data_IF_930157897282
#
_entry.id   IF_930157897282
#
_cell.length_a   1.000
_cell.length_b   1.000
_cell.length_c   1.000
_cell.angle_alpha   90.00
_cell.angle_beta   90.00
_cell.angle_gamma   90.00
#
_symmetry.space_group_name_H-M   'P 1'
#
loop_
_entity.id
_entity.type
_entity.pdbx_description
1 polymer ?
#
# COMPACT_ATOMS: atom_id res chain seq x y z
N UNK A 1 19.71 31.63 -84.23
CA UNK A 1 20.59 30.60 -85.64
C UNK A 1 20.73 29.30 -85.21
N UNK A 2 20.22 28.29 -85.65
CA UNK A 2 19.93 26.94 -85.45
C UNK A 2 21.17 26.03 -85.77
N UNK A 3 21.40 24.27 -85.71
CA UNK A 3 21.96 24.29 -84.41
C UNK A 3 22.78 22.35 -84.98
N UNK A 4 22.16 21.23 -85.22
CA UNK A 4 22.23 19.94 -85.43
C UNK A 4 23.57 19.03 -84.59
N UNK A 5 23.29 17.72 -84.38
CA UNK A 5 22.89 17.01 -83.38
C UNK A 5 23.78 15.70 -83.80
N UNK A 6 23.39 14.90 -82.53
CA UNK A 6 22.62 13.35 -82.54
C UNK A 6 22.70 12.85 -81.20
N UNK A 7 21.25 11.96 -81.39
CA UNK A 7 20.90 11.00 -80.42
C UNK A 7 21.26 9.77 -80.71
N UNK A 8 20.98 8.53 -79.66
CA UNK A 8 19.98 7.89 -79.53
C UNK A 8 20.72 6.23 -79.33
N UNK A 9 19.88 6.32 -78.26
CA UNK A 9 18.52 4.49 -78.44
C UNK A 9 19.76 2.84 -77.65
N UNK A 10 18.74 2.58 -76.94
CA UNK A 10 18.03 1.63 -76.06
C UNK A 10 18.57 0.07 -76.05
N UNK A 11 18.04 -0.58 -75.32
CA UNK A 11 17.59 -2.25 -74.67
C UNK A 11 18.39 -2.92 -74.25
N UNK A 12 18.17 -3.31 -73.31
CA UNK A 12 17.08 -4.61 -72.45
C UNK A 12 17.15 -6.20 -73.44
N UNK A 13 17.52 -6.71 -72.40
CA UNK A 13 17.74 -8.46 -72.52
C UNK A 13 18.89 -8.88 -71.79
N UNK A 14 18.84 -9.92 -71.15
CA UNK A 14 18.05 -11.24 -70.40
C UNK A 14 19.06 -12.44 -69.99
N UNK A 15 18.75 -13.12 -68.91
CA UNK A 15 18.46 -14.55 -68.24
C UNK A 15 20.37 -15.37 -68.60
N UNK A 16 20.72 -16.10 -67.78
CA UNK A 16 19.99 -17.19 -66.79
C UNK A 16 20.75 -18.46 -66.35
N UNK A 17 21.18 -19.49 -65.09
CA UNK A 17 21.60 -20.49 -65.14
C UNK A 17 22.72 -20.59 -64.49
N UNK A 18 22.96 -21.10 -63.23
CA UNK A 18 23.62 -22.05 -63.41
C UNK A 18 23.75 -22.40 -61.59
N UNK A 19 22.95 -23.35 -61.17
CA UNK A 19 22.73 -24.19 -59.42
C UNK A 19 24.34 -24.89 -59.25
N UNK A 20 24.20 -24.73 -58.03
CA UNK A 20 24.30 -25.60 -57.27
C UNK A 20 25.18 -25.72 -55.77
N UNK A 21 23.97 -25.95 -54.50
CA UNK A 21 24.28 -26.68 -54.04
C UNK A 21 25.41 -26.91 -52.70
N UNK A 22 25.37 -26.37 -51.91
CA UNK A 22 25.79 -26.90 -50.19
C UNK A 22 26.48 -26.08 -49.53
N UNK A 23 25.76 -26.15 -47.88
CA UNK A 23 24.75 -27.18 -46.93
C UNK A 23 26.50 -27.41 -46.20
N UNK A 24 26.04 -26.29 -45.17
CA UNK A 24 26.44 -26.69 -43.60
C UNK A 24 25.66 -26.09 -42.63
N UNK A 25 24.51 -26.04 -41.98
CA UNK A 25 23.88 -25.93 -40.99
C UNK A 25 24.59 -26.17 -39.94
N UNK A 26 24.99 -24.23 -39.30
CA UNK A 26 25.23 -24.36 -37.66
C UNK A 26 23.70 -23.59 -37.39
N UNK A 27 23.37 -24.82 -36.31
CA UNK A 27 22.27 -23.94 -35.48
C UNK A 27 22.75 -23.26 -34.53
N UNK A 28 22.33 -22.62 -34.87
CA UNK A 28 22.18 -21.66 -33.13
C UNK A 28 20.92 -21.66 -32.74
N UNK A 29 21.39 -22.56 -31.26
CA UNK A 29 20.32 -22.38 -30.27
C UNK A 29 20.07 -20.56 -29.38
N UNK A 30 18.89 -19.91 -30.78
CA UNK A 30 18.38 -18.68 -29.95
C UNK A 30 17.79 -18.96 -29.26
N UNK A 31 18.45 -18.75 -27.63
CA UNK A 31 17.10 -19.03 -26.40
C UNK A 31 16.34 -17.70 -26.58
N UNK A 32 14.73 -17.51 -27.24
CA UNK A 32 14.17 -16.39 -27.08
C UNK A 32 14.13 -16.23 -25.61
N UNK A 33 14.82 -15.33 -25.47
CA UNK A 33 15.09 -13.96 -24.03
C UNK A 33 13.83 -13.68 -24.20
N UNK A 34 12.78 -14.02 -23.28
CA UNK A 34 11.59 -13.51 -22.27
C UNK A 34 11.82 -11.59 -22.82
N UNK A 35 11.60 -10.90 -23.22
CA UNK A 35 11.33 -9.23 -23.45
C UNK A 35 10.67 -9.15 -21.81
N UNK A 36 11.56 -8.59 -21.00
CA UNK A 36 11.04 -7.85 -19.58
C UNK A 36 9.96 -7.05 -19.52
N UNK A 37 8.96 -7.10 -19.82
CA UNK A 37 7.28 -6.31 -19.65
C UNK A 37 8.26 -4.91 -19.26
N UNK A 38 7.97 -4.01 -19.88
CA UNK A 38 8.65 -2.97 -19.19
C UNK A 38 7.89 -1.91 -18.27
N UNK A 39 8.28 -2.50 -17.04
CA UNK A 39 7.18 -1.93 -16.15
C UNK A 39 7.20 -0.46 -15.81
N UNK A 40 6.84 0.35 -16.32
CA UNK A 40 6.40 1.65 -16.10
C UNK A 40 7.54 2.64 -14.84
N UNK A 41 8.08 3.29 -14.84
CA UNK A 41 8.92 3.78 -13.64
C UNK A 41 8.28 4.12 -12.34
N UNK A 42 7.82 4.04 -11.13
CA UNK A 42 7.86 4.81 -10.38
C UNK A 42 8.56 6.03 -10.33
N UNK A 43 7.35 6.80 -9.65
CA UNK A 43 7.89 7.92 -9.24
C UNK A 43 9.57 8.31 -8.74
N UNK A 44 9.96 8.70 -9.53
CA UNK A 44 11.67 9.10 -8.98
C UNK A 44 11.29 10.51 -8.13
N UNK A 45 12.51 9.99 -6.68
CA UNK A 45 12.30 11.39 -5.25
C UNK A 45 13.97 11.01 -5.24
N UNK A 46 14.76 12.45 -4.83
CA UNK A 46 15.97 12.19 -4.73
C UNK A 46 16.27 11.95 -3.44
N UNK A 47 17.58 11.25 -3.36
CA UNK A 47 18.40 11.58 -2.20
C UNK A 47 18.48 9.48 -1.72
N UNK A 48 19.04 8.60 -2.69
CA UNK A 48 19.70 7.15 -2.28
C UNK A 48 21.25 7.39 -1.87
N UNK A 49 21.49 6.93 -0.48
CA UNK A 49 22.78 6.13 -0.54
C UNK A 49 23.20 5.44 0.67
N UNK A 50 22.99 4.21 0.67
CA UNK A 50 23.57 2.64 1.24
C UNK A 50 24.39 2.73 2.51
N UNK A 51 24.31 1.70 3.31
CA UNK A 51 25.05 0.67 3.60
C UNK A 51 24.98 -0.18 4.60
N UNK A 52 24.97 -1.41 4.51
CA UNK A 52 24.65 -2.67 5.30
C UNK A 52 25.57 -3.07 6.44
N UNK A 53 25.20 -3.25 7.21
CA UNK A 53 26.06 -4.72 8.05
C UNK A 53 25.25 -5.26 9.55
N UNK A 54 26.23 -6.05 10.48
CA UNK A 54 24.78 -7.25 10.31
C UNK A 54 24.38 -7.59 12.17
N UNK A 55 23.31 -8.54 11.98
CA UNK A 55 22.68 -8.84 13.22
C UNK A 55 23.55 -9.48 14.19
N UNK A 56 22.92 -9.78 15.33
CA UNK A 56 22.92 -10.45 16.00
C UNK A 56 21.37 -10.82 16.99
N UNK A 57 20.89 -11.80 16.60
CA UNK A 57 19.50 -13.15 17.66
C UNK A 57 19.14 -12.33 19.45
N UNK A 58 18.12 -13.10 19.22
CA UNK A 58 17.93 -13.75 20.75
C UNK A 58 16.42 -12.98 21.22
N UNK A 59 15.53 -13.48 21.53
CA UNK A 59 14.59 -14.09 22.38
C UNK A 59 13.81 -12.92 23.52
N UNK A 60 12.72 -12.52 23.52
CA UNK A 60 11.84 -12.59 24.74
C UNK A 60 10.43 -13.36 24.27
N UNK A 61 9.94 -14.03 24.72
CA UNK A 61 8.34 -13.75 25.01
C UNK A 61 7.76 -13.32 25.82
N UNK A 62 6.75 -12.26 25.45
CA UNK A 62 6.02 -11.85 26.28
C UNK A 62 4.57 -11.80 26.00
N UNK A 63 4.20 -11.96 26.80
CA UNK A 63 2.32 -12.63 26.95
C UNK A 63 1.47 -10.99 26.48
N UNK A 64 0.78 -12.34 25.47
CA UNK A 64 -0.25 -11.32 24.25
C UNK A 64 -1.81 -11.02 25.62
N UNK A 65 -1.59 -9.29 25.06
CA UNK A 65 -3.01 -8.74 25.42
C UNK A 65 -4.27 -9.49 25.25
N UNK A 66 -4.92 -10.11 26.24
CA UNK A 66 -6.24 -10.40 26.13
C UNK A 66 -7.41 -9.16 25.82
N UNK A 67 -7.99 -8.63 24.95
CA UNK A 67 -8.72 -7.84 24.72
C UNK A 67 -9.85 -8.45 25.40
N UNK A 68 -10.93 -7.69 26.11
CA UNK A 68 -12.42 -7.85 26.34
C UNK A 68 -13.31 -8.46 25.53
N UNK A 69 -14.49 -9.31 25.84
CA UNK A 69 -15.20 -10.16 24.99
C UNK A 69 -16.52 -9.44 24.37
N UNK A 70 -16.53 -8.04 23.92
CA UNK A 70 -17.28 -7.17 23.09
C UNK A 70 -17.12 -6.34 22.09
N UNK A 71 -15.95 -6.72 21.27
CA UNK A 71 -15.42 -6.23 19.84
C UNK A 71 -16.46 -6.85 19.43
N UNK A 72 -16.95 -6.17 18.44
CA UNK A 72 -18.48 -6.72 17.49
C UNK A 72 -17.77 -6.83 15.79
N UNK A 73 -16.32 -6.75 16.16
CA UNK A 73 -15.54 -7.05 14.80
C UNK A 73 -14.98 -8.13 14.93
N UNK A 74 -14.36 -8.99 14.09
CA UNK A 74 -12.87 -9.99 14.10
C UNK A 74 -11.48 -9.50 13.99
N UNK A 75 -11.13 -9.69 14.93
CA UNK A 75 -9.60 -9.25 14.96
C UNK A 75 -8.69 -10.62 14.83
N UNK A 76 -8.25 -10.18 13.43
CA UNK A 76 -6.96 -10.65 12.62
C UNK A 76 -5.34 -10.59 13.36
N UNK A 77 -5.08 -11.76 14.19
CA UNK A 77 -3.25 -10.98 14.56
C UNK A 77 -2.21 -11.27 13.34
N UNK A 78 -1.20 -10.36 14.20
CA UNK A 78 -0.44 -10.11 13.21
C UNK A 78 0.40 -11.15 12.21
N UNK A 79 0.47 -12.36 12.77
CA UNK A 79 1.11 -13.46 12.58
C UNK A 79 -0.08 -14.58 11.73
N UNK A 80 -1.33 -14.06 11.48
CA UNK A 80 -2.38 -14.77 10.10
C UNK A 80 -1.87 -14.26 8.67
N UNK A 81 -1.28 -12.62 8.55
CA UNK A 81 -1.07 -12.22 7.41
C UNK A 81 0.33 -11.75 7.17
N UNK A 82 1.25 -12.05 8.06
CA UNK A 82 2.95 -12.22 7.45
C UNK A 82 4.13 -12.71 8.68
N UNK A 83 4.79 -13.16 8.50
CA UNK A 83 5.91 -13.55 8.84
C UNK A 83 6.92 -12.16 9.32
N UNK A 84 6.95 -11.38 9.28
CA UNK A 84 7.93 -10.38 9.39
C UNK A 84 7.70 -10.04 10.26
N UNK A 85 9.02 -9.51 10.72
CA UNK A 85 9.00 -8.72 12.27
C UNK A 85 9.56 -7.48 11.81
N UNK A 86 9.05 -5.92 12.69
CA UNK A 86 9.16 -4.86 12.19
C UNK A 86 10.90 -4.92 12.73
N UNK A 87 11.81 -3.94 12.27
CA UNK A 87 12.51 -3.57 12.33
C UNK A 87 12.87 -2.33 13.64
N UNK A 88 13.14 -3.48 15.15
CA UNK A 88 12.89 -2.10 15.75
C UNK A 88 13.84 -1.25 16.19
N UNK A 89 15.29 -1.60 16.32
CA UNK A 89 16.23 -0.65 15.77
C UNK A 89 15.76 0.64 14.93
N UNK A 90 15.06 0.67 13.69
CA UNK A 90 14.71 1.80 13.18
C UNK A 90 13.18 2.33 13.52
N UNK A 91 13.05 1.81 14.82
CA UNK A 91 11.28 2.46 15.46
C UNK A 91 11.60 3.54 16.35
N UNK A 92 11.16 4.40 17.03
CA UNK A 92 10.88 4.89 17.93
C UNK A 92 9.50 4.42 18.91
N UNK A 93 9.78 4.36 20.43
CA UNK A 93 8.41 3.54 21.29
C UNK A 93 7.54 4.26 21.13
N UNK A 94 6.13 3.90 21.54
CA UNK A 94 5.14 4.78 21.22
C UNK A 94 4.63 4.68 22.87
N UNK A 95 5.24 5.62 23.56
CA UNK A 95 4.89 5.46 24.80
C UNK A 95 3.54 5.89 25.17
N UNK A 96 2.70 6.50 24.31
CA UNK A 96 1.58 6.70 24.71
C UNK A 96 0.29 7.10 23.38
N UNK A 97 -0.55 6.59 23.23
CA UNK A 97 -1.31 7.37 22.22
C UNK A 97 -2.71 8.74 22.23
N UNK A 98 -2.24 9.55 21.77
CA UNK A 98 -3.41 11.07 22.51
C UNK A 98 -3.97 11.31 20.69
N UNK A 99 -3.48 10.75 19.50
CA UNK A 99 -3.97 11.19 18.84
C UNK A 99 -4.45 9.78 17.55
N UNK A 100 -5.18 9.38 17.02
CA UNK A 100 -5.69 9.16 16.06
C UNK A 100 -5.82 9.27 14.29
N UNK A 101 -5.33 9.10 13.58
CA UNK A 101 -5.35 9.03 12.38
C UNK A 101 -5.91 8.46 10.88
N UNK A 102 -7.08 8.50 10.00
CA UNK A 102 -7.44 7.50 9.26
C UNK A 102 -6.99 7.66 8.34
N UNK A 103 -6.61 7.03 7.47
CA UNK A 103 -6.04 6.53 6.04
C UNK A 103 -6.62 5.73 5.49
N UNK A 104 -6.44 5.70 4.07
CA UNK A 104 -6.64 4.76 2.76
C UNK A 104 -5.36 4.09 2.19
N UNK A 105 -5.51 2.90 1.63
CA UNK A 105 -3.94 2.35 0.89
C UNK A 105 -3.87 3.58 -0.17
N UNK A 106 -5.13 3.55 -1.14
CA UNK A 106 -5.05 4.62 -2.15
C UNK A 106 -4.41 3.44 -3.73
N UNK A 107 -4.41 2.26 -3.28
CA UNK A 107 -3.71 1.27 -4.67
C UNK A 107 -5.22 1.02 -5.37
N UNK A 108 -4.83 0.84 -6.51
CA UNK A 108 -5.70 0.16 -7.57
C UNK A 108 -6.84 -0.32 -6.92
N UNK A 109 -8.53 0.08 -6.74
CA UNK A 109 -9.46 -0.80 -6.42
C UNK A 109 -9.43 -2.34 -6.76
N UNK A 110 -9.60 -3.21 -6.33
CA UNK A 110 -10.25 -4.69 -5.82
C UNK A 110 -10.65 -5.37 -5.36
N UNK A 111 -11.89 -6.47 -6.13
CA UNK A 111 -11.86 -7.04 -4.54
C UNK A 111 -11.83 -7.90 -3.83
N UNK A 112 -11.96 -8.12 -2.49
CA UNK A 112 -11.72 -8.63 -1.34
C UNK A 112 -12.44 -8.86 -0.56
N UNK A 113 -13.14 -10.61 -0.42
CA UNK A 113 -13.71 -10.62 0.15
C UNK A 113 -13.33 -12.37 1.13
N UNK A 114 -12.06 -12.51 0.85
CA UNK A 114 -11.62 -13.94 1.58
C UNK A 114 -10.62 -13.14 2.38
N UNK A 115 -10.11 -13.71 3.84
CA UNK A 115 -9.05 -13.02 4.98
C UNK A 115 -7.59 -13.49 4.26
N UNK A 116 -7.16 -14.28 2.63
CA UNK A 116 -6.17 -14.35 2.32
C UNK A 116 -6.35 -13.39 1.50
N UNK A 117 -6.82 -12.62 0.37
CA UNK A 117 -7.06 -11.75 -0.21
C UNK A 117 -7.25 -10.71 0.61
N UNK A 118 -7.20 -10.43 1.74
CA UNK A 118 -7.06 -9.08 2.39
C UNK A 118 -5.33 -9.46 3.11
N UNK A 119 -5.06 -10.28 3.19
CA UNK A 119 -3.52 -10.88 3.92
C UNK A 119 -2.63 -10.25 2.56
N UNK A 120 -2.67 -10.70 1.77
CA UNK A 120 -1.69 -10.38 0.14
C UNK A 120 -1.70 -8.82 0.25
N UNK A 121 -3.03 -8.25 0.52
CA UNK A 121 -3.02 -7.09 0.30
C UNK A 121 -2.11 -6.18 1.62
N UNK A 122 -2.25 -6.68 2.77
CA UNK A 122 -1.40 -6.17 3.43
C UNK A 122 -0.33 -6.36 3.23
N UNK A 123 0.39 -7.43 2.88
CA UNK A 123 1.74 -8.15 2.90
C UNK A 123 2.50 -6.58 1.60
N UNK A 124 1.29 -6.88 0.16
CA UNK A 124 2.17 -5.45 -0.43
C UNK A 124 2.20 -4.37 0.45
N UNK A 125 1.49 -3.53 0.88
CA UNK A 125 1.27 -2.61 1.73
C UNK A 125 2.58 -2.54 2.41
N UNK A 126 3.14 -3.59 2.97
CA UNK A 126 4.32 -3.66 4.19
C UNK A 126 5.65 -3.97 3.41
N UNK A 127 5.45 -4.85 2.45
CA UNK A 127 6.42 -4.74 1.26
C UNK A 127 6.98 -3.26 0.66
N UNK A 128 6.17 -2.54 -0.19
CA UNK A 128 6.42 -1.27 -0.12
C UNK A 128 6.73 -0.20 0.48
N UNK A 129 6.11 -0.50 1.88
CA UNK A 129 6.66 0.19 2.92
C UNK A 129 7.97 0.22 3.04
N UNK A 130 8.72 -1.38 3.39
CA UNK A 130 10.21 -1.39 3.94
C UNK A 130 11.12 -1.40 2.61
N UNK A 131 10.48 -2.07 1.89
CA UNK A 131 11.64 -2.32 0.16
C UNK A 131 11.87 -0.78 -0.45
N UNK A 132 10.65 -0.05 -0.88
CA UNK A 132 10.87 1.29 -1.43
C UNK A 132 10.89 2.13 -0.03
N UNK A 133 10.80 2.16 0.55
CA UNK A 133 10.74 3.64 2.04
C UNK A 133 11.64 3.28 3.10
N UNK A 134 12.22 2.53 3.40
CA UNK A 134 12.79 1.82 4.41
C UNK A 134 12.76 2.00 5.55
N UNK A 135 11.07 1.88 5.73
CA UNK A 135 10.52 1.48 7.36
C UNK A 135 10.50 0.00 7.56
N UNK A 136 10.84 0.84 8.63
CA UNK A 136 10.74 -0.51 10.31
C UNK A 136 10.10 -2.08 9.67
N UNK A 137 8.56 -1.45 9.09
CA UNK A 137 7.32 -2.15 8.66
C UNK A 137 6.45 -1.33 8.13
N UNK A 138 5.60 -2.03 7.88
CA UNK A 138 3.88 -1.01 7.59
C UNK A 138 3.95 0.38 8.68
N UNK A 139 3.25 1.12 8.34
CA UNK A 139 3.16 2.45 8.56
C UNK A 139 1.83 2.45 9.54
N UNK A 140 1.16 1.29 9.57
CA UNK A 140 -0.37 1.99 10.43
C UNK A 140 -0.65 0.56 11.36
N UNK A 141 -0.86 1.09 12.58
CA UNK A 141 -0.97 -0.08 13.53
C UNK A 141 -2.25 -1.13 13.41
N UNK A 142 -3.51 -0.56 13.19
CA UNK A 142 -4.79 -1.41 12.68
C UNK A 142 -5.36 -1.02 11.65
N UNK A 143 -5.99 -2.20 10.43
CA UNK A 143 -6.27 -1.92 9.18
C UNK A 143 -7.39 -2.76 9.42
N UNK A 144 -8.85 -2.03 8.65
CA UNK A 144 -10.11 -2.35 8.39
C UNK A 144 -10.14 -2.88 7.07
N UNK A 145 -10.35 -3.71 7.00
CA UNK A 145 -10.65 -4.39 5.07
C UNK A 145 -12.23 -4.00 5.04
N UNK A 146 -12.76 -4.56 3.35
CA UNK A 146 -13.84 -4.34 2.88
C UNK A 146 -15.13 -5.51 3.16
N UNK A 147 -15.02 -6.41 4.08
CA UNK A 147 -15.64 -7.09 4.74
C UNK A 147 -15.52 -6.59 6.26
N UNK A 148 -14.99 -5.78 6.72
CA UNK A 148 -15.23 -5.00 8.17
C UNK A 148 -14.29 -6.19 9.15
N UNK A 149 -13.28 -7.03 8.97
CA UNK A 149 -12.06 -7.26 9.18
C UNK A 149 -11.37 -6.51 10.01
N UNK A 150 -10.84 -6.91 11.05
CA UNK A 150 -9.78 -6.32 11.91
C UNK A 150 -8.06 -6.86 11.77
N UNK A 151 -7.14 -5.94 11.27
CA UNK A 151 -5.85 -6.32 11.25
C UNK A 151 -5.10 -5.84 12.62
N UNK A 152 -4.39 -6.75 12.74
CA UNK A 152 -2.88 -6.12 13.65
C UNK A 152 -2.02 -6.10 12.85
N UNK A 153 -1.62 -4.55 12.60
CA UNK A 153 -0.58 -4.05 11.64
C UNK A 153 0.76 -3.92 12.55
N UNK A 154 1.79 -2.78 12.58
CA UNK A 154 2.57 -2.20 13.25
C UNK A 154 1.99 -2.28 14.92
N UNK A 155 2.98 -3.58 16.05
CA UNK A 155 2.24 -2.93 17.28
C UNK A 155 2.69 -1.58 17.84
N UNK A 156 1.37 -1.73 18.62
CA UNK A 156 1.01 -0.33 19.11
C UNK A 156 1.94 0.19 19.92
N UNK A 157 2.87 -0.11 20.55
CA UNK A 157 3.98 0.18 21.74
C UNK A 157 5.23 0.99 20.64
N UNK A 158 5.18 0.45 19.22
CA UNK A 158 6.05 1.05 18.13
C UNK A 158 5.17 2.14 17.97
N UNK A 159 6.29 3.60 17.42
CA UNK A 159 5.71 4.70 17.06
C UNK A 159 5.42 4.42 15.09
N UNK A 160 4.14 4.51 14.52
CA UNK A 160 4.11 4.69 13.29
C UNK A 160 4.90 5.05 12.55
N UNK A 161 4.80 5.45 11.52
CA UNK A 161 4.95 5.81 9.70
C UNK A 161 3.95 6.28 8.81
N UNK A 162 3.17 6.92 9.04
CA UNK A 162 1.62 7.19 8.51
C UNK A 162 1.55 9.04 8.31
N UNK A 163 1.86 9.65 9.59
CA UNK A 163 2.17 10.91 9.56
C UNK A 163 3.19 11.59 9.47
N UNK A 164 3.56 12.07 8.27
CA UNK A 164 4.70 12.86 8.43
C UNK A 164 4.94 13.96 9.69
N UNK A 165 6.03 13.96 10.32
CA UNK A 165 6.13 15.08 11.77
C UNK A 165 5.00 14.66 12.88
N UNK A 166 4.05 13.79 12.58
CA UNK A 166 3.23 13.93 13.64
C UNK A 166 2.34 12.07 13.85
N UNK A 167 3.38 11.23 13.59
CA UNK A 167 3.79 10.25 14.41
C UNK A 167 4.20 9.90 15.55
N UNK A 168 4.29 10.77 16.49
CA UNK A 168 4.72 10.46 17.90
C UNK A 168 3.56 10.96 18.53
N UNK A 169 2.93 9.66 19.32
CA UNK A 169 1.48 9.67 20.26
C UNK A 169 0.40 9.80 19.40
N UNK A 170 0.79 8.68 18.34
CA UNK A 170 -0.72 8.71 16.81
C UNK A 170 -0.83 7.26 16.30
N UNK A 171 -2.27 7.20 16.31
CA UNK A 171 -2.13 5.57 16.08
C UNK A 171 -3.03 5.59 14.44
N UNK A 172 -2.72 5.30 13.74
CA UNK A 172 -2.72 5.15 12.45
C UNK A 172 -3.63 3.31 12.34
N UNK A 173 -4.59 4.22 11.77
CA UNK A 173 -6.40 3.38 11.29
C UNK A 173 -5.96 3.46 9.86
N UNK A 174 -6.07 1.82 9.27
CA UNK A 174 -5.66 2.05 7.90
C UNK A 174 -6.86 1.64 7.39
N UNK A 175 -7.63 1.96 6.79
CA UNK A 175 -9.17 1.28 5.75
C UNK A 175 -8.79 1.08 4.20
N UNK A 176 -8.63 -0.82 3.57
CA UNK A 176 -8.17 -1.00 2.48
C UNK A 176 -9.28 -0.44 1.76
N UNK A 177 -8.50 0.18 0.46
CA UNK A 177 -9.34 0.53 -0.73
C UNK A 177 -8.82 1.95 -1.19
N UNK A 178 -9.14 2.14 -1.97
CA UNK A 178 -9.21 3.67 -2.97
C UNK A 178 -10.53 4.94 -2.98
N UNK A 179 -10.12 5.42 -1.87
CA UNK A 179 -11.72 5.89 -1.49
C UNK A 179 -11.65 7.38 -2.68
N UNK A 180 -10.74 7.99 -3.09
CA UNK A 180 -11.01 8.64 -4.25
C UNK A 180 -11.61 8.22 -5.14
N UNK A 181 -12.03 6.56 -5.94
CA UNK A 181 -12.04 6.42 -7.13
C UNK A 181 -13.39 5.57 -6.26
N UNK A 182 -13.77 4.58 -5.46
CA UNK A 182 -14.54 3.92 -4.50
C UNK A 182 -14.93 4.14 -3.22
N UNK A 183 -16.36 3.63 -2.67
CA UNK A 183 -16.77 4.09 -1.54
C UNK A 183 -16.98 3.16 -0.12
N UNK A 184 -16.18 3.59 0.44
CA UNK A 184 -16.21 2.20 1.61
C UNK A 184 -17.24 1.36 1.84
N UNK A 185 -16.81 0.19 1.59
CA UNK A 185 -18.50 -0.61 1.94
C UNK A 185 -19.21 -0.60 3.48
N UNK A 186 -20.41 -0.55 3.75
CA UNK A 186 -21.29 -0.42 4.89
C UNK A 186 -20.32 -1.54 6.00
N UNK A 187 -19.89 -2.13 5.90
CA UNK A 187 -19.39 -3.32 7.09
C UNK A 187 -18.01 -2.62 7.16
N UNK A 188 -17.08 -2.04 6.13
CA UNK A 188 -15.96 -1.45 6.63
C UNK A 188 -15.90 -0.42 7.52
N UNK A 189 -17.24 0.45 7.45
CA UNK A 189 -17.36 1.89 7.98
C UNK A 189 -17.90 1.78 9.38
N UNK A 190 -18.87 0.76 9.39
CA UNK A 190 -19.53 0.02 10.95
C UNK A 190 -18.52 0.06 11.98
N UNK A 191 -17.34 -1.23 11.28
CA UNK A 191 -16.26 -1.78 11.80
C UNK A 191 -15.17 -0.44 12.56
N UNK A 192 -15.17 0.69 11.23
CA UNK A 192 -14.33 1.65 11.35
C UNK A 192 -14.99 2.46 12.82
N UNK A 193 -16.06 3.04 12.51
CA UNK A 193 -16.97 3.34 14.11
C UNK A 193 -16.40 2.69 14.92
N UNK A 194 -16.63 1.26 15.18
CA UNK A 194 -16.93 0.66 16.83
C UNK A 194 -15.24 0.55 17.02
N UNK A 195 -14.20 0.44 15.92
CA UNK A 195 -12.90 0.56 16.96
C UNK A 195 -12.60 1.68 16.97
N UNK A 196 -12.84 3.25 15.96
CA UNK A 196 -12.44 4.52 16.89
C UNK A 196 -13.25 4.69 17.90
N UNK A 197 -14.67 4.09 18.51
CA UNK A 197 -14.84 4.42 19.70
C UNK A 197 -14.23 3.42 20.26
N UNK A 198 -13.77 2.42 19.90
CA UNK A 198 -12.97 1.10 20.93
C UNK A 198 -11.34 1.82 21.74
N UNK A 199 -10.63 2.08 21.07
CA UNK A 199 -9.45 3.27 20.94
C UNK A 199 -9.34 4.47 21.32
N UNK A 200 -10.54 5.22 21.33
CA UNK A 200 -10.97 6.25 22.14
C UNK A 200 -11.03 6.01 23.46
N UNK A 201 -11.93 5.23 23.73
CA UNK A 201 -11.78 4.57 25.04
C UNK A 201 -10.82 4.40 25.91
N UNK A 202 -10.11 3.45 25.19
CA UNK A 202 -8.86 2.30 25.66
C UNK A 202 -8.25 3.48 25.88
N UNK A 203 -7.63 4.68 25.14
CA UNK A 203 -6.74 5.50 25.41
C UNK A 203 -6.59 6.76 25.76
N UNK A 204 -8.31 7.08 26.08
CA UNK A 204 -8.65 8.14 26.07
C UNK A 204 -8.77 9.42 25.57
N UNK A 205 -8.98 9.06 24.29
CA UNK A 205 -8.13 10.44 22.67
C UNK A 205 -10.06 10.94 23.11
N UNK A 206 -9.84 12.02 22.83
CA UNK A 206 -11.52 12.49 22.45
C UNK A 206 -11.40 12.74 20.81
N UNK A 207 -12.52 12.65 20.45
CA UNK A 207 -13.12 13.12 19.31
C UNK A 207 -12.62 13.92 18.76
N UNK A 208 -12.16 15.19 19.20
CA UNK A 208 -11.42 16.11 18.23
C UNK A 208 -10.37 15.80 17.73
N UNK A 209 -9.37 14.65 18.26
CA UNK A 209 -8.42 14.14 18.22
C UNK A 209 -8.16 13.03 17.41
N UNK A 210 -9.41 12.55 16.59
CA UNK A 210 -9.91 11.70 15.51
C UNK A 210 -9.70 12.19 14.30
N UNK A 211 -8.58 12.11 13.52
CA UNK A 211 -8.66 12.74 12.82
C UNK A 211 -8.50 12.07 11.17
N UNK A 212 -8.68 12.61 10.14
CA UNK A 212 -7.83 11.73 8.56
C UNK A 212 -6.49 12.58 8.29
N UNK A 213 -5.68 11.44 7.33
CA UNK A 213 -4.63 12.00 6.99
C UNK A 213 -4.77 13.38 6.30
N UNK A 214 -5.58 13.77 5.24
CA UNK A 214 -5.62 15.82 4.58
C UNK A 214 -5.88 16.01 5.91
N UNK A 215 -6.43 16.35 7.16
CA UNK A 215 -6.25 17.01 8.28
C UNK A 215 -5.32 17.43 8.91
N UNK A 216 -4.17 16.49 8.73
CA UNK A 216 -2.55 17.00 9.07
C UNK A 216 -1.49 17.45 7.87
N UNK A 217 -2.17 17.20 6.46
CA UNK A 217 -1.39 17.21 5.26
C UNK A 217 -2.04 17.40 4.05
N UNK A 218 -1.55 18.03 3.25
CA UNK A 218 -1.65 18.44 1.50
C UNK A 218 -1.67 16.77 1.11
N UNK A 219 -2.60 15.74 1.23
CA UNK A 219 -2.65 14.62 0.84
C UNK A 219 -4.07 14.30 0.53
N UNK A 220 -4.11 13.88 -0.64
CA UNK A 220 -5.56 12.87 -1.58
C UNK A 220 -6.43 11.89 -0.08
N UNK A 221 -5.06 11.32 0.60
CA UNK A 221 -5.45 10.34 1.74
C UNK A 221 -6.34 10.73 3.12
N UNK A 222 -7.73 10.43 3.32
CA UNK A 222 -7.74 9.21 3.20
C UNK A 222 -9.00 8.91 1.92
N UNK A 223 -9.09 9.97 0.73
CA UNK A 223 -9.80 9.95 -0.30
C UNK A 223 -11.11 10.86 0.13
N UNK A 224 -11.73 11.12 -1.17
CA UNK A 224 -13.30 11.76 -0.70
C UNK A 224 -14.56 11.11 -0.48
N UNK A 225 -14.38 9.83 -0.65
CA UNK A 225 -15.66 9.47 -0.05
C UNK A 225 -15.10 8.79 1.60
N UNK A 226 -14.27 8.30 2.20
CA UNK A 226 -14.08 8.04 3.38
C UNK A 226 -14.05 9.57 4.33
N UNK A 227 -13.72 10.22 3.79
CA UNK A 227 -13.32 11.62 3.97
C UNK A 227 -15.04 12.07 4.60
N UNK A 228 -15.78 12.19 3.64
CA UNK A 228 -16.98 12.12 3.91
C UNK A 228 -17.90 11.33 4.48
N UNK A 229 -17.71 10.20 4.78
CA UNK A 229 -17.95 8.94 6.13
C UNK A 229 -17.41 9.79 7.39
N UNK A 230 -15.64 10.33 7.58
CA UNK A 230 -15.46 10.88 8.47
C UNK A 230 -16.25 12.20 9.09
N UNK A 231 -16.36 13.19 8.12
CA UNK A 231 -17.05 14.42 8.56
C UNK A 231 -18.44 13.93 9.65
N UNK A 232 -19.27 13.05 8.50
CA UNK A 232 -20.74 12.64 8.51
C UNK A 232 -20.95 11.53 10.22
N UNK A 233 -19.81 10.87 10.77
CA UNK A 233 -19.90 9.71 12.00
C UNK A 233 -19.35 10.63 12.91
N UNK A 234 -18.43 11.67 12.80
CA UNK A 234 -18.14 12.85 14.01
C UNK A 234 -18.70 14.07 13.77
N UNK A 235 -19.92 14.25 13.19
CA UNK A 235 -21.10 14.97 13.09
C UNK A 235 -21.67 15.12 15.17
N UNK A 236 -22.62 16.35 14.93
CA UNK A 236 -23.78 16.19 16.39
C UNK A 236 -24.49 14.80 16.34
N UNK A 237 -25.00 14.19 15.16
CA UNK A 237 -25.65 13.36 14.88
C UNK A 237 -24.95 12.47 14.53
N UNK A 238 -23.78 12.08 14.23
CA UNK A 238 -22.88 10.94 13.49
C UNK A 238 -22.80 9.97 14.47
N UNK A 239 -22.36 8.80 14.16
CA UNK A 239 -22.52 7.71 14.77
C UNK A 239 -20.84 7.24 15.25
N UNK A 240 -20.28 7.82 15.09
CA UNK A 240 -18.92 7.67 16.28
C UNK A 240 -18.87 8.88 17.41
N UNK A 241 -19.50 9.96 17.32
CA UNK A 241 -20.26 10.79 18.20
C UNK A 241 -21.07 10.30 19.28
N UNK A 242 -22.14 9.59 18.88
CA UNK A 242 -23.29 8.93 19.45
C UNK A 242 -22.54 8.03 20.16
N UNK A 243 -21.44 7.05 19.92
CA UNK A 243 -20.70 5.91 20.76
C UNK A 243 -20.04 6.31 21.59
N UNK A 244 -19.52 7.54 21.63
CA UNK A 244 -18.69 8.10 22.44
C UNK A 244 -19.29 9.21 23.35
N UNK A 245 -20.23 9.07 23.25
CA UNK A 245 -21.90 10.19 24.42
C UNK A 245 -22.31 9.40 25.12
N UNK A 246 -23.20 8.20 24.68
CA UNK A 246 -23.68 7.49 25.50
C UNK A 246 -22.58 6.31 26.56
N UNK A 247 -22.42 7.03 27.76
CA UNK A 247 -21.94 5.48 28.23
C UNK A 247 -22.67 6.15 29.49
#
# INVERSE_FOLDING_TARGET
MTPEPHQNRRAILAQALGLLATGSLLGSCTTSRRSPSAALPGPVWPHENVTESPAPVADSSRARPTLPTKARFSVHARNEWTRAQPNVPDTNPMVRVEHITVHHDGMPPTVIRTQQEAAERLEMIRVSHVEHRGWADIGYHLIVDPQGRVWLGRPIHLQGAHVRDHNPRNLGVLVMGNFEIERPTPQATRTLDALLAHQSRTHGVPLNRIHTHREWASTACPGRSLQAHMDATRSSSGNLRNMLVRV
#
